data_IF_737675229225
#
_entry.id   IF_737675229225
#
_cell.length_a   1.000
_cell.length_b   1.000
_cell.length_c   1.000
_cell.angle_alpha   90.00
_cell.angle_beta   90.00
_cell.angle_gamma   90.00
#
_symmetry.space_group_name_H-M   'P 1'
#
loop_
_entity.id
_entity.type
_entity.pdbx_description
1 polymer ?
#
# COMPACT_ATOMS: atom_id res chain seq x y z
N UNK A 1 -2.47 4.21 -4.17
CA UNK A 1 -2.11 3.50 -4.92
C UNK A 1 -0.67 2.77 -4.25
N UNK A 2 -0.11 1.86 -4.91
CA UNK A 2 1.10 1.43 -5.03
C UNK A 2 1.93 2.37 -5.77
N UNK A 3 1.29 2.70 -6.85
CA UNK A 3 1.91 3.58 -8.20
C UNK A 3 1.90 4.94 -7.62
N UNK A 4 0.99 5.72 -6.51
CA UNK A 4 0.97 7.02 -5.98
C UNK A 4 1.70 6.96 -4.61
N UNK A 5 2.42 5.84 -4.26
CA UNK A 5 3.07 6.00 -3.13
C UNK A 5 4.21 6.04 -3.29
N UNK A 6 4.96 5.13 -4.31
CA UNK A 6 6.17 5.76 -5.34
C UNK A 6 6.57 6.62 -5.73
N UNK A 7 5.67 7.50 -6.42
CA UNK A 7 5.93 8.43 -6.87
C UNK A 7 6.14 9.45 -5.65
N UNK A 8 5.24 9.65 -4.47
CA UNK A 8 5.19 10.62 -3.32
C UNK A 8 6.30 10.32 -2.77
N UNK A 9 7.37 9.12 -2.22
CA UNK A 9 8.12 8.72 -1.76
C UNK A 9 9.49 8.56 -2.15
N UNK A 10 9.25 8.78 -3.80
CA UNK A 10 10.42 8.63 -4.39
C UNK A 10 11.17 7.01 -4.04
N UNK A 11 10.89 6.28 -3.61
CA UNK A 11 11.50 4.91 -3.58
C UNK A 11 11.19 3.82 -4.72
N UNK A 12 11.45 2.83 -4.68
CA UNK A 12 11.61 1.66 -5.62
C UNK A 12 10.37 0.64 -5.19
N UNK A 13 9.38 0.61 -6.48
CA UNK A 13 8.65 -0.25 -6.06
C UNK A 13 8.47 -1.52 -5.40
N UNK A 14 9.70 -2.18 -5.28
CA UNK A 14 10.23 -3.26 -4.69
C UNK A 14 9.86 -2.80 -2.97
N UNK A 15 10.24 -1.73 -2.86
CA UNK A 15 10.53 -0.95 -1.54
C UNK A 15 8.85 -0.69 -0.96
N UNK A 16 8.33 -0.20 -1.92
CA UNK A 16 6.91 -0.25 -1.49
C UNK A 16 6.06 -1.04 -1.44
N UNK A 17 5.68 -2.31 -1.96
CA UNK A 17 5.69 -3.28 -1.77
C UNK A 17 5.62 -4.44 -1.01
N UNK A 18 7.15 -4.17 -0.06
CA UNK A 18 7.54 -4.92 1.12
C UNK A 18 6.95 -4.06 2.01
N UNK A 19 6.92 -2.77 1.97
CA UNK A 19 6.35 -2.14 3.03
C UNK A 19 4.82 -2.16 3.11
N UNK A 20 4.13 -2.32 2.53
CA UNK A 20 2.48 -2.23 2.52
C UNK A 20 2.52 -3.79 3.03
N UNK A 21 3.28 -4.61 2.52
CA UNK A 21 2.71 -6.63 3.36
C UNK A 21 2.70 -6.12 4.40
N UNK A 22 3.95 -5.66 5.04
CA UNK A 22 4.42 -5.32 6.77
C UNK A 22 3.31 -4.69 7.39
N UNK A 23 2.49 -3.47 6.28
CA UNK A 23 1.82 -3.24 7.13
C UNK A 23 0.56 -3.75 7.73
N UNK A 24 0.11 -4.38 6.21
CA UNK A 24 -0.96 -5.22 5.99
C UNK A 24 -0.93 -6.40 7.33
N UNK A 25 0.11 -6.76 7.24
CA UNK A 25 0.09 -8.20 8.42
C UNK A 25 -0.02 -7.70 9.57
N UNK A 26 0.24 -6.15 9.86
CA UNK A 26 0.50 -5.43 11.40
C UNK A 26 -0.91 -4.71 11.37
N UNK A 27 -2.11 -5.26 10.56
CA UNK A 27 -3.14 -4.82 10.73
C UNK A 27 -3.25 -3.28 10.44
N UNK A 28 -2.56 -2.36 10.08
CA UNK A 28 -2.17 -0.97 10.47
C UNK A 28 -3.12 -0.18 9.08
N UNK A 29 -3.13 -0.78 8.14
CA UNK A 29 -3.80 -0.96 6.36
C UNK A 29 -4.54 -1.77 5.96
N UNK A 30 -5.46 -1.57 4.95
CA UNK A 30 -6.17 -2.33 4.12
C UNK A 30 -6.40 -2.52 3.06
N UNK A 31 -6.34 -3.24 2.19
CA UNK A 31 -6.01 -3.47 0.44
C UNK A 31 -7.22 -3.73 -0.26
N UNK A 32 -7.93 -2.99 -0.62
CA UNK A 32 -9.23 -3.16 -1.41
C UNK A 32 -9.08 -2.97 -2.92
N UNK A 33 -9.33 -4.25 -3.34
CA UNK A 33 -9.08 -4.49 -5.30
C UNK A 33 -10.13 -3.79 -5.53
N UNK A 34 -9.88 -2.46 -6.68
CA UNK A 34 -10.84 -2.00 -7.33
C UNK A 34 -10.47 -1.96 -8.98
N UNK A 35 -11.02 -2.77 -9.39
CA UNK A 35 -10.93 -3.39 -10.84
C UNK A 35 -9.28 -4.01 -10.83
N UNK A 36 -8.95 -3.44 -12.02
CA UNK A 36 -7.10 -3.69 -12.23
C UNK A 36 -6.34 -2.94 -11.09
N UNK A 37 -7.08 -2.00 -10.17
CA UNK A 37 -6.25 -1.97 -8.78
C UNK A 37 -6.30 -2.03 -7.64
N UNK A 38 -5.29 -1.91 -7.10
CA UNK A 38 -5.34 -2.03 -5.59
C UNK A 38 -5.04 -0.71 -4.81
N UNK A 39 -6.31 -0.72 -4.00
CA UNK A 39 -6.34 0.72 -3.27
C UNK A 39 -5.71 0.67 -1.71
N UNK A 40 -5.07 0.95 -1.48
CA UNK A 40 -4.86 0.96 -0.22
C UNK A 40 -5.24 2.26 1.37
N UNK A 41 -5.66 2.12 2.30
CA UNK A 41 -6.35 2.32 3.09
C UNK A 41 -5.80 2.42 4.36
N UNK A 42 -6.00 3.51 5.20
CA UNK A 42 -5.68 3.06 6.89
C UNK A 42 -6.78 2.58 7.57
N UNK A 43 -6.05 1.36 8.53
CA UNK A 43 -7.09 0.60 9.44
C UNK A 43 -7.37 1.92 10.09
N UNK A 44 -8.80 2.72 10.40
CA UNK A 44 -8.89 3.81 12.03
C UNK A 44 -8.94 2.64 12.92
N UNK A 45 -8.93 2.31 14.19
CA UNK A 45 -9.04 1.85 14.93
C UNK A 45 -10.73 1.52 15.53
#
# INVERSE_FOLDING_TARGET
>A
TQVEIEKELDIPKAAVSRNVHSLEIKGLIEIEKIGMSNLIRLKKP
#
